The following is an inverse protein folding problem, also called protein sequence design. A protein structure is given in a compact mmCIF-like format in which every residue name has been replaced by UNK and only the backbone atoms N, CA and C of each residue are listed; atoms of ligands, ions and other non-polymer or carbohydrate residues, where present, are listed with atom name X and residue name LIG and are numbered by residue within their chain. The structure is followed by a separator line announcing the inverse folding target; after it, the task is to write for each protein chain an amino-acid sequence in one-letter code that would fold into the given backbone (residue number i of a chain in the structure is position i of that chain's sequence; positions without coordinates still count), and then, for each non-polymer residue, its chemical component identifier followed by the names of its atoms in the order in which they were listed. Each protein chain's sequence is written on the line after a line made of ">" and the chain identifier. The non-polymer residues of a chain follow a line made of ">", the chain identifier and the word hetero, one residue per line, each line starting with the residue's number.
data_IF_125846476437
#
_entry.id   IF_125846476437
#
_cell.length_a   1.000
_cell.length_b   1.000
_cell.length_c   1.000
_cell.angle_alpha   90.00
_cell.angle_beta   90.00
_cell.angle_gamma   90.00
#
_symmetry.space_group_name_H-M   'P 1'
#
loop_
_entity.id
_entity.type
_entity.pdbx_description
1 polymer ?
#
# COMPACT_ATOMS: atom_id res chain seq x y z
N UNK A 1 25.37 9.64 2.46
CA UNK A 1 24.94 9.39 4.32
C UNK A 1 25.00 8.52 5.02
N UNK A 2 25.38 7.93 6.50
CA UNK A 2 25.50 6.86 6.93
C UNK A 2 24.75 7.42 8.73
N UNK A 3 24.05 6.15 8.81
CA UNK A 3 23.08 6.28 10.27
C UNK A 3 23.08 5.08 11.10
N UNK A 4 23.42 5.20 11.96
CA UNK A 4 23.08 4.15 12.86
C UNK A 4 22.30 3.74 13.70
N UNK A 5 22.04 2.62 13.97
CA UNK A 5 21.10 1.73 15.04
C UNK A 5 21.26 2.46 16.25
N UNK A 6 20.19 2.17 16.81
CA UNK A 6 20.72 2.89 18.43
C UNK A 6 19.13 1.88 19.13
N UNK A 7 19.67 1.39 20.72
CA UNK A 7 19.11 1.19 21.36
C UNK A 7 18.03 1.97 22.05
N UNK A 8 16.82 1.61 21.51
CA UNK A 8 15.64 2.34 22.50
C UNK A 8 14.16 1.22 23.48
N UNK A 9 14.83 1.39 24.43
CA UNK A 9 14.10 0.41 25.46
C UNK A 9 14.83 -1.50 24.74
N UNK A 10 13.54 -1.84 24.49
CA UNK A 10 13.45 -3.05 24.18
C UNK A 10 13.74 -3.17 22.53
N UNK A 11 14.03 -2.50 21.72
CA UNK A 11 13.84 -2.36 20.57
C UNK A 11 15.22 -1.49 19.99
N UNK A 12 15.76 -1.54 18.49
CA UNK A 12 16.33 -0.75 17.74
C UNK A 12 15.90 0.55 17.35
N UNK A 13 16.49 1.23 17.30
CA UNK A 13 15.75 2.60 16.03
C UNK A 13 16.78 3.05 15.05
N UNK A 14 16.54 3.58 14.21
CA UNK A 14 17.34 4.23 13.05
C UNK A 14 16.75 5.88 13.14
N UNK A 15 17.93 6.64 13.35
CA UNK A 15 17.43 8.04 13.50
C UNK A 15 17.46 8.65 11.79
N UNK A 16 16.17 9.25 11.42
CA UNK A 16 16.34 9.31 9.82
C UNK A 16 15.98 10.96 9.59
N UNK A 17 16.99 11.68 8.98
CA UNK A 17 17.24 13.17 8.91
C UNK A 17 16.20 14.01 8.47
N UNK A 18 15.95 14.68 9.05
CA UNK A 18 14.47 15.77 8.75
C UNK A 18 14.77 15.91 6.71
N UNK A 19 15.87 16.50 6.43
CA UNK A 19 15.61 16.38 4.76
C UNK A 19 15.26 15.02 3.79
N UNK A 20 15.57 14.03 4.92
CA UNK A 20 15.12 12.86 3.90
C UNK A 20 13.63 12.68 4.11
N UNK A 21 13.12 12.73 5.35
CA UNK A 21 11.48 12.87 5.88
C UNK A 21 11.19 13.87 4.36
N UNK A 22 11.59 15.07 4.23
CA UNK A 22 10.46 16.02 3.54
C UNK A 22 10.89 15.26 2.06
N UNK A 23 12.03 15.04 1.22
CA UNK A 23 12.18 14.55 -0.04
C UNK A 23 11.34 13.17 0.06
N UNK A 24 11.12 12.57 1.21
CA UNK A 24 9.78 10.85 0.84
C UNK A 24 8.76 11.71 1.02
N UNK A 25 8.56 13.29 1.74
CA UNK A 25 7.13 13.64 1.93
C UNK A 25 6.56 13.03 3.12
N UNK A 26 7.17 12.34 3.93
CA UNK A 26 6.55 11.65 5.33
C UNK A 26 6.61 12.43 6.49
N UNK A 27 6.02 12.12 7.56
CA UNK A 27 6.00 12.57 9.06
C UNK A 27 6.43 11.90 9.87
N UNK A 28 6.91 12.37 10.99
CA UNK A 28 7.05 11.34 12.31
C UNK A 28 5.48 11.55 12.50
N UNK A 29 5.76 9.90 13.26
CA UNK A 29 4.34 9.38 13.64
C UNK A 29 3.29 8.81 13.14
N UNK A 30 3.80 9.18 11.09
CA UNK A 30 3.55 8.51 10.03
C UNK A 30 3.61 7.11 10.17
N UNK A 31 2.44 5.85 9.80
CA UNK A 31 2.58 4.71 9.65
C UNK A 31 3.19 3.83 8.57
N UNK A 32 4.48 3.43 8.80
CA UNK A 32 5.02 2.46 7.49
C UNK A 32 4.77 0.86 7.86
N UNK A 33 5.16 0.03 6.84
CA UNK A 33 5.00 -0.94 6.93
C UNK A 33 6.78 -1.13 7.00
N UNK A 34 7.05 -2.48 7.43
CA UNK A 34 8.47 -2.88 7.39
C UNK A 34 8.45 -4.34 6.74
N UNK A 35 9.30 -4.46 5.64
CA UNK A 35 9.35 -5.64 5.03
C UNK A 35 11.45 -5.60 4.67
N UNK A 36 11.13 -7.11 4.54
CA UNK A 36 13.15 -7.58 4.43
C UNK A 36 12.71 -8.00 2.78
N UNK A 37 14.11 -7.78 2.11
CA UNK A 37 13.82 -8.15 0.65
C UNK A 37 14.87 -9.22 1.11
N UNK A 38 14.72 -10.03 -0.30
CA UNK A 38 15.83 -11.75 0.12
C UNK A 38 17.67 -11.30 0.01
N UNK A 39 17.80 -10.35 -0.45
CA UNK A 39 19.37 -9.87 -0.61
C UNK A 39 19.67 -8.88 0.98
N UNK A 40 18.39 -8.68 2.03
CA UNK A 40 19.08 -8.26 3.41
C UNK A 40 18.48 -6.87 3.77
N UNK A 41 17.93 -6.57 2.62
CA UNK A 41 17.74 -4.68 2.63
C UNK A 41 16.23 -4.53 3.43
N UNK A 42 16.27 -3.66 4.19
CA UNK A 42 14.77 -3.21 5.00
C UNK A 42 14.40 -1.85 3.95
N UNK A 43 13.01 -2.41 4.08
CA UNK A 43 12.06 -1.45 2.59
C UNK A 43 11.18 -0.89 3.71
N UNK A 44 11.21 0.37 4.12
CA UNK A 44 9.93 0.65 4.77
C UNK A 44 8.74 1.47 3.81
N UNK A 45 8.03 1.10 3.94
CA UNK A 45 6.58 1.90 2.73
C UNK A 45 5.70 2.29 3.99
N UNK A 46 5.55 3.39 2.88
CA UNK A 46 4.02 4.57 3.93
C UNK A 46 2.75 3.72 3.90
N UNK A 47 1.96 3.95 4.51
CA UNK A 47 0.79 3.22 4.32
C UNK A 47 0.30 4.30 4.05
N UNK A 48 -0.16 4.08 2.72
CA UNK A 48 -1.16 4.96 2.34
C UNK A 48 -2.28 5.00 2.63
N UNK A 49 -3.07 6.03 3.15
CA UNK A 49 -4.96 6.09 2.94
C UNK A 49 -5.25 6.73 1.42
N UNK A 50 -5.86 5.73 1.01
CA UNK A 50 -6.25 5.94 -0.20
C UNK A 50 -7.29 7.02 -0.16
N UNK A 51 -7.11 7.97 -1.05
CA UNK A 51 -8.63 8.79 -1.29
C UNK A 51 -9.63 8.46 -1.98
N UNK A 52 -10.66 8.35 -2.44
CA UNK A 52 -11.66 7.63 -3.22
C UNK A 52 -11.05 8.51 -4.78
N UNK A 53 -11.27 9.88 -4.53
CA UNK A 53 -11.20 10.83 -5.47
C UNK A 53 -9.66 10.58 -6.32
N UNK A 54 -8.84 9.83 -5.45
CA UNK A 54 -7.59 9.99 -6.08
C UNK A 54 -7.41 8.61 -7.25
N UNK A 55 -8.20 7.88 -6.80
CA UNK A 55 -8.31 6.32 -7.29
C UNK A 55 -8.78 6.28 -8.35
N UNK A 56 -10.24 7.61 -8.37
CA UNK A 56 -11.43 7.56 -9.50
C UNK A 56 -10.53 8.32 -10.51
N UNK A 57 -9.76 9.13 -10.37
CA UNK A 57 -8.62 10.00 -11.14
C UNK A 57 -7.91 9.48 -11.90
N UNK A 58 -7.15 8.07 -11.49
CA UNK A 58 -6.61 6.98 -12.33
C UNK A 58 -7.19 5.89 -13.02
N UNK A 59 -8.97 5.48 -12.87
CA UNK A 59 -9.61 4.87 -13.64
C UNK A 59 -9.54 5.71 -15.32
N UNK A 60 -9.44 4.92 -16.63
CA UNK A 60 -9.66 4.88 -17.37
C UNK A 60 -11.46 5.20 -17.92
N UNK A 61 -11.77 6.26 -17.97
CA UNK A 61 -13.34 6.00 -17.80
C UNK A 61 -13.78 5.98 -19.40
N UNK A 62 -12.90 5.33 -20.73
CA UNK A 62 -13.07 5.27 -21.60
C UNK A 62 -12.97 3.40 -21.81
N UNK A 63 -12.62 2.92 -20.71
CA UNK A 63 -12.40 1.82 -20.99
C UNK A 63 -13.99 0.62 -20.92
N UNK A 64 -13.42 -0.33 -22.16
CA UNK A 64 -14.87 -1.10 -22.72
C UNK A 64 -14.87 -2.03 -21.21
N UNK A 65 -16.21 -2.37 -21.02
CA UNK A 65 -16.48 -3.27 -20.40
C UNK A 65 -16.06 -4.28 -20.00
N UNK A 66 -15.22 -5.13 -18.85
CA UNK A 66 -14.70 -6.61 -19.19
C UNK A 66 -15.55 -7.93 -20.06
N UNK A 67 -14.84 -8.45 -20.67
CA UNK A 67 -15.06 -9.03 -21.35
C UNK A 67 -15.76 -10.29 -20.41
N UNK A 68 -15.76 -10.75 -19.87
CA UNK A 68 -15.96 -11.74 -18.43
C UNK A 68 -17.45 -10.91 -17.86
N UNK A 69 -17.72 -9.63 -18.03
CA UNK A 69 -19.21 -8.96 -17.50
C UNK A 69 -20.57 -9.88 -18.07
N UNK A 70 -20.15 -9.91 -19.38
CA UNK A 70 -21.19 -10.86 -20.50
C UNK A 70 -21.23 -12.13 -19.93
N UNK A 71 -20.13 -12.76 -19.26
CA UNK A 71 -20.46 -14.20 -18.65
C UNK A 71 -21.65 -14.20 -17.73
N UNK A 72 -21.24 -13.33 -16.64
CA UNK A 72 -22.69 -13.05 -15.77
C UNK A 72 -23.52 -12.75 -15.66
N UNK A 73 -23.74 -11.53 -17.44
CA UNK A 73 -25.10 -11.61 -16.99
C UNK A 73 -25.53 -13.25 -18.22
N UNK A 74 -25.35 -13.76 -18.86
CA UNK A 74 -25.58 -15.08 -19.11
C UNK A 74 -25.52 -16.37 -17.93
N UNK A 75 -25.15 -15.84 -17.05
CA UNK A 75 -24.98 -16.98 -15.81
C UNK A 75 -26.04 -17.60 -15.21
N UNK A 76 -26.46 -18.70 -15.50
CA UNK A 76 -27.86 -19.11 -14.82
C UNK A 76 -27.38 -19.56 -13.07
N UNK A 77 -28.48 -18.98 -12.56
CA UNK A 77 -28.52 -18.88 -11.01
C UNK A 77 -28.12 -20.96 -10.57
N UNK A 78 -27.08 -20.89 -9.83
CA UNK A 78 -26.75 -22.16 -9.43
C UNK A 78 -27.34 -22.82 -7.87
N UNK A 79 -27.97 -21.52 -7.68
CA UNK A 79 -28.11 -21.39 -5.83
C UNK A 79 -28.76 -22.89 -5.45
N UNK A 80 -28.71 -23.41 -4.39
CA UNK A 80 -28.95 -24.48 -3.18
C UNK A 80 -28.98 -23.78 -2.13
N UNK A 81 -29.34 -22.39 -1.84
CA UNK A 81 -29.42 -22.02 -0.64
C UNK A 81 -30.82 -22.08 0.36
N UNK A 82 -30.78 -22.53 1.00
CA UNK A 82 -31.61 -23.25 1.96
C UNK A 82 -32.90 -22.21 2.28
N UNK A 83 -33.79 -21.83 2.24
CA UNK A 83 -34.64 -20.78 2.56
C UNK A 83 -34.86 -21.03 4.31
#
# INVERSE_FOLDING_TARGET
>A
MEVALKKMGNSTAVVIPPPVLKDLGIGAGQRLTLDTTADGKIVLTPKRKYVLADMISQCDLKAPPPLDLALWDMARPVGGEVL
#
